data_IF_366336547513
#
_entry.id   IF_366336547513
#
_cell.length_a   1.000
_cell.length_b   1.000
_cell.length_c   1.000
_cell.angle_alpha   90.00
_cell.angle_beta   90.00
_cell.angle_gamma   90.00
#
_symmetry.space_group_name_H-M   'P 1'
#
loop_
_entity.id
_entity.type
_entity.pdbx_description
1 polymer ?
#
# COMPACT_ATOMS: atom_id res chain seq x y z
N UNK A 1 26.20 -14.47 -6.90
CA UNK A 1 26.04 -13.20 -7.75
C UNK A 1 23.88 -13.23 -6.76
N UNK A 2 23.90 -12.75 -6.06
CA UNK A 2 21.95 -12.26 -5.63
C UNK A 2 21.57 -11.20 -6.24
N UNK A 3 21.12 -11.33 -7.38
CA UNK A 3 19.93 -10.64 -7.73
C UNK A 3 19.01 -10.24 -6.57
N UNK A 4 18.90 -9.16 -6.07
CA UNK A 4 17.97 -8.37 -5.43
C UNK A 4 17.06 -7.62 -6.19
N UNK A 5 15.59 -8.07 -6.29
CA UNK A 5 14.73 -7.13 -6.86
C UNK A 5 15.05 -5.70 -6.81
N UNK A 6 14.78 -5.19 -8.12
CA UNK A 6 14.81 -3.46 -7.74
C UNK A 6 13.68 -3.09 -6.78
N UNK A 7 13.54 -3.35 -5.97
CA UNK A 7 12.39 -3.45 -4.58
C UNK A 7 12.55 -2.88 -3.82
N UNK A 8 13.38 -1.59 -3.85
CA UNK A 8 13.56 -0.71 -2.11
C UNK A 8 13.92 0.52 -3.43
N UNK A 9 12.64 0.80 -3.72
CA UNK A 9 12.69 2.43 -4.17
C UNK A 9 12.33 3.26 -2.74
N UNK A 10 13.45 3.54 -1.92
CA UNK A 10 12.47 4.10 -1.14
C UNK A 10 12.16 5.96 -1.17
N UNK A 11 10.75 5.83 -0.78
CA UNK A 11 10.20 7.44 -1.22
C UNK A 11 9.70 7.87 0.37
N UNK A 12 10.24 9.18 0.57
CA UNK A 12 9.31 9.85 1.59
C UNK A 12 8.60 10.50 1.46
N UNK A 13 7.01 10.36 1.46
CA UNK A 13 5.95 10.80 1.30
C UNK A 13 5.55 11.77 2.97
N UNK A 14 5.72 13.08 2.56
CA UNK A 14 5.33 14.19 3.38
C UNK A 14 3.65 14.74 3.29
N UNK A 15 2.88 14.00 4.04
CA UNK A 15 1.61 14.51 3.34
C UNK A 15 1.22 15.98 4.59
N UNK A 16 0.35 17.11 4.01
CA UNK A 16 0.13 18.42 4.50
C UNK A 16 -1.27 18.33 4.95
N UNK A 17 -2.08 17.57 5.13
CA UNK A 17 -3.46 17.25 5.22
C UNK A 17 -3.74 15.58 5.77
N UNK A 18 -4.22 16.09 6.58
CA UNK A 18 -4.92 14.30 7.64
C UNK A 18 -5.62 13.58 6.44
N UNK A 19 -6.52 14.46 5.53
CA UNK A 19 -7.55 14.20 4.52
C UNK A 19 -6.99 13.17 3.52
N UNK A 20 -5.82 14.39 2.94
CA UNK A 20 -4.94 13.67 2.02
C UNK A 20 -4.26 12.15 1.91
N UNK A 21 -4.22 12.04 3.81
CA UNK A 21 -2.90 10.80 3.66
C UNK A 21 -4.12 9.90 4.32
N UNK A 22 -5.27 10.19 4.33
CA UNK A 22 -6.32 8.90 4.94
C UNK A 22 -6.94 8.60 3.09
N UNK A 23 -6.79 9.47 2.61
CA UNK A 23 -6.92 8.65 0.68
C UNK A 23 -6.04 7.57 0.29
N UNK A 24 -5.33 7.31 1.52
CA UNK A 24 -4.30 6.51 0.75
C UNK A 24 -4.14 5.21 1.62
N UNK A 25 -4.91 5.01 2.72
CA UNK A 25 -4.95 4.44 3.32
C UNK A 25 -6.37 3.73 3.90
N UNK A 26 -7.81 4.33 2.86
CA UNK A 26 -9.19 3.86 3.13
C UNK A 26 -9.24 3.30 1.44
N UNK A 27 -10.26 2.70 1.29
CA UNK A 27 -10.90 1.98 0.89
C UNK A 27 -11.52 3.41 -0.43
N UNK A 28 -11.23 3.16 -1.67
CA UNK A 28 -11.88 4.03 -2.80
C UNK A 28 -12.14 3.38 -3.99
N UNK A 29 -13.33 3.93 -5.06
CA UNK A 29 -13.44 3.48 -6.16
C UNK A 29 -13.62 5.03 -7.00
N UNK A 30 -13.15 4.62 -8.17
CA UNK A 30 -13.05 5.65 -9.34
C UNK A 30 -13.08 4.98 -10.77
N UNK A 31 -13.24 5.67 -11.84
CA UNK A 31 -13.31 5.15 -13.05
C UNK A 31 -12.10 4.56 -13.54
N UNK A 32 -10.70 5.68 -12.43
CA UNK A 32 -9.43 4.99 -12.70
C UNK A 32 -8.61 4.39 -12.64
N UNK A 33 -9.60 3.46 -11.08
CA UNK A 33 -8.98 2.75 -10.27
C UNK A 33 -9.40 2.38 -9.17
N UNK A 34 -9.26 1.23 -8.32
CA UNK A 34 -9.85 1.31 -7.12
C UNK A 34 -8.46 0.49 -5.89
N UNK A 35 -8.89 1.35 -4.43
CA UNK A 35 -8.43 0.55 -3.65
C UNK A 35 -9.29 -0.43 -2.80
N UNK A 36 -8.91 -1.52 -2.16
CA UNK A 36 -9.75 -2.17 -0.99
C UNK A 36 -8.67 -2.82 0.04
N UNK A 37 -9.39 -3.07 1.33
CA UNK A 37 -8.80 -2.95 2.62
C UNK A 37 -8.55 -4.19 2.54
N UNK A 38 -7.21 -5.06 2.74
CA UNK A 38 -6.91 -6.29 2.92
C UNK A 38 -7.15 -7.03 4.49
N UNK A 39 -8.17 -7.26 5.04
CA UNK A 39 -8.91 -7.64 6.34
C UNK A 39 -8.87 -9.22 6.83
N UNK A 40 -8.42 -10.13 5.97
CA UNK A 40 -8.13 -11.20 6.35
C UNK A 40 -6.45 -12.13 6.10
N UNK A 41 -5.62 -11.06 6.13
CA UNK A 41 -4.32 -11.42 6.19
C UNK A 41 -3.09 -10.41 7.10
N UNK A 42 -2.52 -11.01 7.13
CA UNK A 42 -0.89 -9.68 7.83
C UNK A 42 0.43 -10.21 7.22
N UNK A 43 0.84 -9.34 6.14
CA UNK A 43 2.20 -9.50 6.08
C UNK A 43 3.28 -9.79 7.05
N UNK A 44 2.98 -8.95 7.74
CA UNK A 44 4.25 -9.38 9.14
C UNK A 44 4.09 -10.44 9.79
N UNK A 45 2.81 -11.57 9.83
CA UNK A 45 2.54 -12.94 10.31
C UNK A 45 3.35 -13.77 9.18
N UNK A 46 2.59 -13.25 8.03
CA UNK A 46 3.20 -13.82 6.64
C UNK A 46 4.83 -14.48 6.89
N UNK A 47 5.31 -13.27 6.77
CA UNK A 47 7.02 -12.75 6.73
C UNK A 47 7.78 -12.86 8.08
N UNK A 48 6.89 -13.43 9.11
CA UNK A 48 7.42 -13.20 10.24
C UNK A 48 8.35 -12.08 11.19
N UNK A 49 7.37 -11.38 10.72
CA UNK A 49 7.96 -10.15 11.21
C UNK A 49 7.88 -9.43 12.86
N UNK A 50 8.21 -8.58 13.62
CA UNK A 50 7.94 -8.39 14.98
C UNK A 50 7.68 -7.21 15.12
N UNK A 51 6.45 -6.28 14.67
CA UNK A 51 5.91 -5.24 15.12
C UNK A 51 5.99 -4.44 16.57
N UNK A 52 6.98 -3.54 16.50
CA UNK A 52 6.65 -3.00 18.07
C UNK A 52 5.18 -2.84 18.63
N UNK A 53 4.94 -2.40 19.98
CA UNK A 53 3.52 -2.44 20.74
C UNK A 53 2.97 -1.57 19.82
N UNK A 54 3.54 -0.16 19.69
CA UNK A 54 2.89 1.23 18.85
C UNK A 54 2.79 0.99 17.63
N UNK A 55 3.20 0.31 16.74
CA UNK A 55 3.12 0.14 15.12
C UNK A 55 2.16 -0.79 14.71
N UNK A 56 0.82 -0.37 14.21
CA UNK A 56 0.36 -0.96 13.37
C UNK A 56 0.47 -1.86 11.95
N UNK A 57 -0.88 -2.37 11.17
CA UNK A 57 -0.14 -2.70 10.16
C UNK A 57 -2.00 -2.79 9.19
N UNK A 58 -1.40 -2.10 8.18
CA UNK A 58 -2.72 -1.91 7.06
C UNK A 58 -2.44 -2.43 6.02
N UNK A 59 -2.92 -3.46 5.14
CA UNK A 59 -2.54 -4.04 3.91
C UNK A 59 -4.38 -3.48 2.98
N UNK A 60 -3.65 -2.81 1.40
CA UNK A 60 -4.51 -2.34 0.62
C UNK A 60 -4.30 -2.84 -0.59
N UNK A 61 -5.16 -3.42 -1.46
CA UNK A 61 -5.11 -4.17 -2.76
C UNK A 61 -5.16 -2.21 -3.30
N UNK A 62 -4.69 -2.24 -4.51
CA UNK A 62 -4.54 -1.48 -5.27
C UNK A 62 -4.97 -1.96 -6.95
N UNK A 63 -6.08 -1.22 -7.90
CA UNK A 63 -5.80 -1.45 -9.12
C UNK A 63 -5.84 0.10 -9.57
N UNK A 64 -5.55 0.05 -10.82
CA UNK A 64 -5.07 1.29 -11.32
C UNK A 64 -5.36 1.11 -13.12
N UNK A 65 -5.93 1.90 -13.32
CA UNK A 65 -6.28 1.60 -14.76
C UNK A 65 -6.22 3.32 -15.60
N UNK A 66 -5.89 4.50 -15.11
CA UNK A 66 -5.78 5.67 -15.44
C UNK A 66 -5.24 6.12 -16.44
N UNK A 67 -4.25 5.32 -17.32
CA UNK A 67 -4.18 5.50 -18.21
C UNK A 67 -4.66 4.99 -19.64
N UNK A 68 -4.74 5.51 -20.80
CA UNK A 68 -5.23 5.23 -22.00
C UNK A 68 -4.07 3.64 -22.52
N UNK A 69 -2.93 3.49 -22.06
CA UNK A 69 -2.05 2.76 -22.24
C UNK A 69 -2.35 1.31 -21.58
N UNK A 70 -2.41 0.63 -22.04
CA UNK A 70 -3.00 -0.79 -20.85
C UNK A 70 -1.77 -1.68 -20.50
N UNK A 71 -0.40 -1.32 -20.92
CA UNK A 71 0.85 -1.54 -20.33
C UNK A 71 1.03 -0.89 -18.97
N UNK A 72 0.67 0.59 -18.90
CA UNK A 72 0.69 1.38 -17.57
C UNK A 72 -0.65 0.65 -16.51
N UNK A 73 -1.25 -0.35 -16.84
CA UNK A 73 -2.23 -0.42 -16.20
C UNK A 73 -1.38 -1.26 -15.00
N UNK A 74 -1.47 -1.28 -13.64
CA UNK A 74 -1.09 -2.12 -12.60
C UNK A 74 -1.85 -2.49 -11.56
N UNK A 75 -2.06 -3.45 -11.32
CA UNK A 75 -2.60 -4.11 -9.91
C UNK A 75 -1.58 -4.38 -8.78
N UNK A 76 -1.71 -4.06 -7.57
CA UNK A 76 -0.92 -4.90 -6.42
C UNK A 76 -1.32 -5.00 -4.80
N UNK A 77 -0.79 -4.67 -4.60
CA UNK A 77 -0.35 -4.69 -2.87
C UNK A 77 0.50 -3.77 -2.02
N UNK A 78 -0.19 -2.96 -1.25
CA UNK A 78 0.56 -1.61 -0.55
C UNK A 78 0.42 -1.90 0.89
N UNK A 79 1.47 -2.43 1.59
CA UNK A 79 1.34 -2.15 3.19
C UNK A 79 1.99 -1.12 3.75
N UNK A 80 1.38 -0.86 4.84
CA UNK A 80 1.62 0.39 5.92
C UNK A 80 2.08 -0.53 7.02
N UNK A 81 2.88 0.33 7.32
CA UNK A 81 2.93 0.05 9.28
C UNK A 81 3.68 1.70 9.70
N UNK A 82 2.90 1.51 10.79
CA UNK A 82 2.87 3.03 12.03
C UNK A 82 1.30 3.03 12.51
N UNK A 83 1.17 4.14 13.03
CA UNK A 83 0.03 5.04 12.88
C UNK A 83 -0.80 5.31 11.84
N UNK A 84 -1.99 4.03 12.25
CA UNK A 84 -2.20 3.87 10.39
C UNK A 84 -4.11 3.27 10.53
N UNK A 85 -4.47 4.47 11.78
CA UNK A 85 -5.96 4.68 12.35
C UNK A 85 -6.63 5.68 11.95
#
# INVERSE_FOLDING_TARGET
>A
MVCLPDMFTSEVCLYRSEEYYQSFITEDRSENGASALIKDRSLAAEWGLVLPDNVQEIGITLEYYGSEDRDEWFTGERWYYGQVT
#
